data_IF_782971673561
#
_entry.id   IF_782971673561
#
_cell.length_a   1.000
_cell.length_b   1.000
_cell.length_c   1.000
_cell.angle_alpha   90.00
_cell.angle_beta   90.00
_cell.angle_gamma   90.00
#
_symmetry.space_group_name_H-M   'P 1'
#
loop_
_entity.id
_entity.type
_entity.pdbx_description
1 polymer ?
#
# COMPACT_ATOMS: atom_id res chain seq x y z
N UNK A 1 2.85 19.27 13.22
CA UNK A 1 1.43 18.55 12.53
C UNK A 1 2.04 17.31 12.87
N UNK A 2 0.73 16.26 12.73
CA UNK A 2 1.45 14.80 12.51
C UNK A 2 0.32 14.59 11.75
N UNK A 3 0.21 13.67 10.35
CA UNK A 3 -0.76 13.18 9.75
C UNK A 3 -0.29 11.81 9.29
N UNK A 4 -1.17 10.95 9.98
CA UNK A 4 -0.95 9.45 9.42
C UNK A 4 -1.28 8.80 7.90
N UNK A 5 -2.32 9.98 7.98
CA UNK A 5 -2.45 9.53 6.24
C UNK A 5 -1.23 10.20 5.30
N UNK A 6 -0.50 11.22 5.19
CA UNK A 6 0.30 11.88 4.58
C UNK A 6 1.25 10.97 4.65
N UNK A 7 1.61 10.20 6.05
CA UNK A 7 3.04 9.21 6.01
C UNK A 7 2.66 8.04 5.38
N UNK A 8 0.93 7.72 4.98
CA UNK A 8 1.21 6.51 4.08
C UNK A 8 1.13 6.45 2.71
N UNK A 9 0.66 7.91 2.56
CA UNK A 9 1.17 8.66 0.70
C UNK A 9 2.40 8.30 0.65
N UNK A 10 3.25 8.84 1.36
CA UNK A 10 4.86 9.12 1.19
C UNK A 10 5.29 7.68 0.92
N UNK A 11 5.22 6.75 1.73
CA UNK A 11 5.33 5.54 1.38
C UNK A 11 5.07 4.78 0.11
N UNK A 12 4.28 4.88 -0.13
CA UNK A 12 2.95 4.66 -1.62
C UNK A 12 3.98 5.48 -2.54
N UNK A 13 4.28 6.60 -2.47
CA UNK A 13 4.53 7.30 -3.78
C UNK A 13 6.62 6.68 -3.78
N UNK A 14 6.96 6.12 -2.51
CA UNK A 14 7.87 5.91 -2.53
C UNK A 14 8.51 4.41 -3.37
N UNK A 15 7.35 3.55 -3.58
CA UNK A 15 6.98 2.79 -4.73
C UNK A 15 6.64 2.96 -5.65
N UNK A 16 6.17 4.34 -6.27
CA UNK A 16 6.13 4.34 -7.76
C UNK A 16 7.37 5.20 -7.94
N UNK A 17 7.84 5.86 -7.34
CA UNK A 17 9.40 6.57 -8.14
C UNK A 17 10.01 5.50 -7.98
N UNK A 18 10.21 4.00 -7.48
CA UNK A 18 11.29 3.64 -7.29
C UNK A 18 11.37 2.51 -8.64
N UNK A 19 9.93 2.33 -9.28
CA UNK A 19 9.36 1.49 -10.30
C UNK A 19 9.74 0.38 -10.33
N UNK A 20 10.10 -0.67 -9.05
CA UNK A 20 10.26 -1.66 -9.34
C UNK A 20 8.90 -2.64 -8.68
N UNK A 21 8.26 -3.46 -9.57
CA UNK A 21 7.28 -4.63 -9.19
C UNK A 21 7.58 -5.52 -8.32
N UNK A 22 8.89 -5.78 -8.12
CA UNK A 22 8.90 -6.50 -6.46
C UNK A 22 9.26 -5.81 -5.50
N UNK A 23 9.19 -4.78 -5.49
CA UNK A 23 9.76 -3.98 -3.94
C UNK A 23 8.00 -3.67 -3.60
N UNK A 24 7.91 -4.23 -1.95
CA UNK A 24 6.83 -4.54 -1.27
C UNK A 24 7.38 -3.64 0.00
N UNK A 25 6.14 -3.37 0.70
CA UNK A 25 6.00 -2.45 1.86
C UNK A 25 4.67 -2.88 2.57
N UNK A 26 5.19 -3.65 3.71
CA UNK A 26 4.36 -4.14 4.73
C UNK A 26 3.88 -3.34 5.93
N UNK A 27 2.70 -3.13 5.59
CA UNK A 27 1.87 -2.09 6.87
C UNK A 27 1.39 -2.77 7.76
N UNK A 28 1.72 -2.50 9.35
CA UNK A 28 1.46 -3.08 10.34
C UNK A 28 0.68 -2.81 11.70
N UNK A 29 0.33 -3.52 11.97
CA UNK A 29 -1.08 -2.86 13.21
C UNK A 29 -0.45 -3.55 14.55
N UNK A 30 -0.02 -3.24 15.33
CA UNK A 30 0.35 -3.68 16.91
C UNK A 30 1.00 -5.45 16.50
N UNK A 31 2.41 -4.96 15.81
CA UNK A 31 2.97 -6.21 15.18
C UNK A 31 2.75 -6.93 14.39
N UNK A 32 1.51 -6.67 13.82
CA UNK A 32 1.03 -7.32 13.02
C UNK A 32 0.79 -7.17 11.73
N UNK A 33 1.34 -7.67 10.74
CA UNK A 33 1.48 -7.33 9.35
C UNK A 33 -0.34 -7.64 8.77
N UNK A 34 -0.43 -6.30 8.58
CA UNK A 34 -2.16 -6.19 7.94
C UNK A 34 -2.41 -6.22 6.33
N UNK A 35 -1.01 -5.76 5.53
CA UNK A 35 -1.55 -5.76 4.56
C UNK A 35 0.04 -5.39 3.45
N UNK A 36 -0.02 -6.20 2.51
CA UNK A 36 1.55 -6.05 2.11
C UNK A 36 1.00 -5.05 0.30
N UNK A 37 1.87 -4.22 -0.26
CA UNK A 37 1.50 -3.46 -1.06
C UNK A 37 2.91 -3.43 -1.88
N UNK A 38 2.47 -3.61 -2.96
CA UNK A 38 3.04 -2.91 -4.08
C UNK A 38 2.90 -2.34 -5.18
N UNK A 39 3.76 -2.04 -6.36
CA UNK A 39 2.98 -0.81 -7.22
C UNK A 39 3.91 -1.71 -8.60
N UNK A 40 2.90 -1.77 -9.70
CA UNK A 40 2.97 -2.38 -11.07
C UNK A 40 3.44 -1.25 -11.82
N UNK A 41 4.53 -0.45 -12.45
CA UNK A 41 4.62 0.53 -13.47
C UNK A 41 3.63 0.38 -14.39
N UNK A 42 4.04 -1.45 -15.37
CA UNK A 42 3.27 -1.38 -16.83
C UNK A 42 1.73 -1.20 -16.48
N UNK A 43 1.31 -1.66 -15.10
CA UNK A 43 0.22 -1.67 -14.77
C UNK A 43 -0.42 -0.29 -14.62
N UNK A 44 0.48 0.35 -13.75
CA UNK A 44 -0.21 1.68 -13.03
C UNK A 44 -0.58 1.85 -12.36
N UNK A 45 -0.63 0.57 -11.27
CA UNK A 45 -1.71 0.07 -10.42
C UNK A 45 -1.06 -0.22 -9.08
N UNK A 46 -1.25 -0.15 -8.01
CA UNK A 46 -0.93 -0.89 -6.59
C UNK A 46 -1.55 -1.87 -6.54
N UNK A 47 -0.69 -3.36 -6.09
CA UNK A 47 -1.37 -4.58 -5.65
C UNK A 47 -1.41 -4.22 -4.41
N UNK A 48 -2.71 -4.58 -3.68
CA UNK A 48 -2.65 -4.56 -2.09
C UNK A 48 -2.57 -6.61 -1.52
N UNK A 49 -2.10 -6.78 -0.74
CA UNK A 49 -2.31 -8.35 -0.90
C UNK A 49 -2.46 -8.40 1.02
N UNK A 50 -3.66 -9.51 1.34
CA UNK A 50 -3.69 -9.05 2.48
C UNK A 50 -3.41 -10.85 2.97
N UNK A 51 -2.75 -11.09 4.04
CA UNK A 51 -2.30 -12.52 4.50
C UNK A 51 -3.64 -13.44 4.69
N UNK A 52 -4.51 -13.10 4.55
CA UNK A 52 -5.86 -14.11 4.32
C UNK A 52 -6.37 -14.43 2.97
N UNK A 53 -5.83 -13.98 2.39
CA UNK A 53 -6.44 -13.27 0.89
C UNK A 53 -5.38 -14.43 0.05
N UNK A 54 -6.45 -15.22 -0.93
CA UNK A 54 -5.46 -15.91 -2.17
C UNK A 54 -5.07 -15.03 -3.60
N UNK A 55 -5.81 -13.45 -3.29
CA UNK A 55 -5.97 -13.00 -4.53
C UNK A 55 -5.74 -11.70 -4.22
N UNK A 56 -4.89 -10.76 -5.02
CA UNK A 56 -4.21 -9.27 -4.54
C UNK A 56 -5.58 -8.59 -5.05
N UNK A 57 -5.59 -7.11 -4.45
CA UNK A 57 -6.61 -6.37 -5.06
C UNK A 57 -5.96 -5.39 -5.52
N UNK A 58 -6.51 -4.99 -6.55
CA UNK A 58 -6.24 -4.29 -7.49
C UNK A 58 -6.07 -2.45 -7.41
N UNK A 59 -5.60 -1.55 -7.33
CA UNK A 59 -5.80 -0.19 -7.46
C UNK A 59 -5.33 0.98 -7.86
N UNK A 60 -5.72 1.40 -9.01
CA UNK A 60 -4.95 2.63 -10.01
C UNK A 60 -5.22 4.05 -9.36
N UNK A 61 -5.72 4.02 -8.05
CA UNK A 61 -5.50 5.60 -7.31
C UNK A 61 -4.97 5.83 -5.86
N UNK A 62 -3.77 6.75 -6.12
CA UNK A 62 -3.26 6.23 -4.49
C UNK A 62 -3.92 7.10 -3.61
N UNK A 63 -5.06 7.43 -3.85
CA UNK A 63 -5.56 8.50 -3.10
C UNK A 63 -6.91 7.31 -1.95
N UNK A 64 -7.35 6.35 -3.16
CA UNK A 64 -8.31 5.31 -2.81
C UNK A 64 -7.27 4.69 -1.72
N UNK A 65 -6.22 3.81 -2.21
CA UNK A 65 -5.15 3.22 -2.02
C UNK A 65 -4.71 3.17 -0.19
N UNK A 66 -4.35 5.05 -0.06
CA UNK A 66 -3.94 5.60 0.90
C UNK A 66 -5.20 5.16 2.04
N UNK A 67 -6.71 5.91 1.97
CA UNK A 67 -7.78 5.65 2.57
C UNK A 67 -7.92 4.67 3.01
N UNK A 68 -7.57 2.86 1.79
CA UNK A 68 -8.10 1.78 2.27
C UNK A 68 -6.64 1.51 3.32
N UNK A 69 -5.79 1.48 3.37
CA UNK A 69 -4.90 1.23 4.07
C UNK A 69 -4.89 2.02 5.60
N UNK A 70 -5.28 3.32 5.56
CA UNK A 70 -5.98 4.18 6.60
C UNK A 70 -6.87 3.38 7.63
N UNK A 71 -7.59 2.82 7.10
CA UNK A 71 -9.09 2.59 7.61
C UNK A 71 -8.21 1.25 8.00
N UNK A 72 -7.25 0.40 7.81
CA UNK A 72 -7.05 -1.07 8.05
C UNK A 72 -6.60 -0.36 9.13
N UNK A 73 -5.81 0.28 9.14
CA UNK A 73 -4.56 0.50 10.39
C UNK A 73 -4.26 1.64 11.72
N UNK A 74 -5.07 2.63 11.26
CA UNK A 74 -5.37 3.03 12.34
C UNK A 74 -7.41 3.36 12.76
#
# INVERSE_FOLDING_TARGET
MKSHLLAIMNRLNRLVEGGDPKETYNFEREGEVMLTVSYSPEEQAFSLRYPKQKDASLFDDIDLVAIEIYDIIY
#
